data_IF_866829516055
#
_entry.id   IF_866829516055
#
_cell.length_a   1.000
_cell.length_b   1.000
_cell.length_c   1.000
_cell.angle_alpha   90.00
_cell.angle_beta   90.00
_cell.angle_gamma   90.00
#
_symmetry.space_group_name_H-M   'P 1'
#
loop_
_entity.id
_entity.type
_entity.pdbx_description
1 polymer ?
#
# COMPACT_ATOMS: atom_id res chain seq x y z
N UNK A 1 21.41 12.06 1.49
CA UNK A 1 21.17 13.75 1.79
C UNK A 1 19.67 13.75 0.71
N UNK A 2 18.37 13.76 1.09
CA UNK A 2 17.46 13.84 0.17
C UNK A 2 17.16 15.54 -0.43
N UNK A 3 16.97 15.47 -2.13
CA UNK A 3 16.92 16.63 -2.48
C UNK A 3 16.13 16.57 -3.77
N UNK A 4 15.20 17.60 -4.33
CA UNK A 4 14.16 17.93 -5.00
C UNK A 4 15.12 18.54 -6.76
N UNK A 5 14.88 18.21 -7.48
CA UNK A 5 15.08 18.28 -8.52
C UNK A 5 13.97 18.77 -9.61
N UNK A 6 13.68 19.75 -10.39
CA UNK A 6 12.59 20.37 -11.20
C UNK A 6 13.47 20.23 -12.87
N UNK A 7 13.25 19.24 -13.77
CA UNK A 7 13.39 19.66 -15.29
C UNK A 7 12.44 20.53 -15.60
N UNK A 8 13.30 21.62 -16.98
CA UNK A 8 13.21 22.75 -17.44
C UNK A 8 11.70 22.33 -18.27
N UNK A 9 11.71 21.27 -18.38
CA UNK A 9 10.32 20.84 -19.66
C UNK A 9 9.04 20.25 -18.74
N UNK A 10 9.20 19.72 -17.46
CA UNK A 10 8.46 18.50 -16.54
C UNK A 10 7.61 19.46 -15.77
N UNK A 11 6.60 19.85 -15.15
CA UNK A 11 5.66 19.95 -14.20
C UNK A 11 6.10 19.40 -13.13
N UNK A 12 6.39 18.11 -12.97
CA UNK A 12 6.97 17.39 -11.66
C UNK A 12 8.04 17.72 -11.11
N UNK A 13 8.34 17.80 -9.86
CA UNK A 13 9.42 17.61 -9.27
C UNK A 13 10.14 16.02 -9.37
N UNK A 14 11.56 15.85 -9.29
CA UNK A 14 12.22 14.54 -8.94
C UNK A 14 13.15 14.28 -7.56
N UNK A 15 12.53 13.66 -7.02
CA UNK A 15 13.30 12.84 -5.73
C UNK A 15 14.90 12.83 -5.91
N UNK A 16 15.59 13.10 -5.16
CA UNK A 16 16.95 12.99 -5.34
C UNK A 16 17.33 12.08 -4.04
N UNK A 17 17.42 10.69 -3.95
CA UNK A 17 17.59 10.10 -2.66
C UNK A 17 18.77 9.02 -2.84
N UNK A 18 19.01 8.81 -1.49
CA UNK A 18 20.49 7.67 -1.06
C UNK A 18 19.74 6.10 -0.97
N UNK A 19 19.97 4.99 -1.98
CA UNK A 19 19.67 3.66 -1.71
C UNK A 19 20.37 3.46 -0.80
N UNK A 20 19.85 2.15 -0.71
CA UNK A 20 20.48 1.11 0.72
C UNK A 20 22.42 0.66 -0.17
N UNK A 21 22.25 0.76 -0.89
CA UNK A 21 23.48 0.39 -1.84
C UNK A 21 24.68 1.82 -1.60
N UNK A 22 23.96 2.78 -0.89
CA UNK A 22 24.91 3.93 -0.76
C UNK A 22 25.02 4.97 -2.41
N UNK A 23 24.16 4.70 -3.50
CA UNK A 23 24.13 4.67 -4.81
C UNK A 23 22.89 6.34 -4.65
N UNK A 24 23.17 7.08 -5.35
CA UNK A 24 22.43 8.38 -5.46
C UNK A 24 21.19 7.35 -6.25
N UNK A 25 19.88 7.54 -6.18
CA UNK A 25 18.90 7.36 -7.29
C UNK A 25 17.76 8.39 -7.66
N UNK A 26 17.28 8.98 -8.54
CA UNK A 26 16.43 9.75 -9.15
C UNK A 26 15.22 8.99 -9.22
N UNK A 27 13.95 9.74 -8.38
CA UNK A 27 12.64 9.11 -8.50
C UNK A 27 11.36 9.90 -9.18
N UNK A 28 11.06 10.06 -9.90
CA UNK A 28 10.23 10.90 -10.57
C UNK A 28 8.46 10.98 -9.64
N UNK A 29 8.29 12.10 -8.68
CA UNK A 29 7.20 11.80 -7.47
C UNK A 29 5.91 12.11 -8.30
N UNK A 30 5.79 12.42 -9.20
CA UNK A 30 4.43 13.40 -9.93
C UNK A 30 4.28 14.38 -9.25
N UNK A 31 4.80 14.53 -8.43
CA UNK A 31 4.14 15.53 -7.54
C UNK A 31 4.36 17.27 -8.05
N UNK A 32 3.71 18.44 -8.28
CA UNK A 32 3.51 19.81 -8.47
C UNK A 32 4.15 20.35 -7.49
N UNK A 33 3.77 20.06 -6.31
CA UNK A 33 3.70 21.22 -5.46
C UNK A 33 5.57 20.58 -4.70
N UNK A 34 6.03 22.21 -4.19
CA UNK A 34 7.77 21.46 -4.11
C UNK A 34 7.64 20.84 -2.51
N UNK A 35 6.64 21.33 -1.79
CA UNK A 35 6.34 20.44 -0.20
C UNK A 35 6.61 19.16 -0.40
N UNK A 36 5.48 18.82 -1.24
CA UNK A 36 4.98 17.06 -0.92
C UNK A 36 6.05 16.46 -1.69
N UNK A 37 7.13 16.78 -2.78
CA UNK A 37 8.49 16.28 -3.22
C UNK A 37 9.30 16.32 -2.49
N UNK A 38 9.42 17.45 -1.53
CA UNK A 38 10.47 16.95 -0.51
C UNK A 38 9.97 15.99 0.63
N UNK A 39 8.80 16.15 1.23
CA UNK A 39 8.78 15.04 2.19
C UNK A 39 8.87 13.39 1.12
N UNK A 40 8.12 13.23 0.01
CA UNK A 40 8.24 11.94 -0.07
C UNK A 40 9.85 11.69 -0.64
N UNK A 41 10.55 12.56 -1.17
CA UNK A 41 12.22 12.65 -0.93
C UNK A 41 12.82 11.98 0.21
N UNK A 42 12.31 12.58 1.19
CA UNK A 42 12.80 12.46 2.95
C UNK A 42 12.27 10.82 3.25
N UNK A 43 10.87 10.88 2.90
CA UNK A 43 10.40 9.29 3.05
C UNK A 43 11.01 8.32 2.46
N UNK A 44 11.55 8.19 1.13
CA UNK A 44 12.42 7.25 0.60
C UNK A 44 13.80 7.67 1.08
N UNK A 45 14.08 8.29 1.70
CA UNK A 45 15.67 8.37 2.21
C UNK A 45 15.32 7.04 3.70
N UNK A 46 14.13 7.91 4.01
CA UNK A 46 14.13 7.03 5.75
C UNK A 46 13.88 5.47 5.22
N UNK A 47 13.24 4.78 4.36
CA UNK A 47 12.59 3.96 3.49
C UNK A 47 14.00 3.24 3.38
N UNK A 48 14.66 3.70 2.99
CA UNK A 48 16.58 3.38 2.31
C UNK A 48 17.27 2.70 3.81
N UNK A 49 17.52 3.49 4.24
CA UNK A 49 18.05 3.69 6.01
C UNK A 49 17.77 2.27 6.55
N UNK A 50 16.31 2.14 6.88
CA UNK A 50 15.55 1.08 7.25
C UNK A 50 15.50 -0.31 6.63
N UNK A 51 15.73 0.03 5.33
CA UNK A 51 16.01 -1.41 4.58
C UNK A 51 17.65 -1.73 4.28
N UNK A 52 18.41 -0.45 4.96
CA UNK A 52 19.75 -1.14 5.12
C UNK A 52 20.22 -1.55 6.26
N UNK A 53 19.62 -1.45 7.02
CA UNK A 53 19.05 -1.97 8.65
C UNK A 53 18.44 -3.68 8.29
N UNK A 54 18.09 -4.16 7.69
CA UNK A 54 17.39 -5.07 8.04
C UNK A 54 16.27 -5.15 8.18
N UNK A 55 15.92 -4.09 8.56
CA UNK A 55 14.43 -3.86 9.72
C UNK A 55 13.52 -3.43 8.76
N UNK A 56 13.41 -3.23 7.53
CA UNK A 56 12.20 -3.28 6.72
C UNK A 56 11.68 -4.56 6.84
N UNK A 57 10.70 -4.65 7.49
CA UNK A 57 9.77 -5.82 7.59
C UNK A 57 8.45 -5.19 6.78
N UNK A 58 7.53 -6.50 5.83
CA UNK A 58 6.49 -6.12 5.15
C UNK A 58 5.34 -5.02 5.76
N UNK A 59 5.36 -5.32 7.49
CA UNK A 59 4.44 -4.55 8.24
C UNK A 59 4.83 -3.12 8.03
N UNK A 60 6.37 -2.80 8.07
CA UNK A 60 6.31 -1.79 8.29
C UNK A 60 6.92 -0.82 7.33
N UNK A 61 6.89 -1.40 5.98
CA UNK A 61 7.08 -0.85 4.49
C UNK A 61 5.81 -0.34 3.75
N UNK A 62 4.60 -1.41 4.53
CA UNK A 62 2.99 -0.56 4.39
C UNK A 62 2.45 0.50 5.22
N UNK A 63 3.06 0.42 6.43
CA UNK A 63 2.96 1.55 7.25
C UNK A 63 3.26 2.53 7.02
N UNK A 64 4.80 2.64 6.79
CA UNK A 64 5.63 4.07 5.97
C UNK A 64 5.26 4.35 4.36
N UNK A 65 4.47 3.61 3.84
CA UNK A 65 3.98 3.91 2.40
C UNK A 65 2.25 4.36 3.28
N UNK A 66 1.30 4.15 3.63
CA UNK A 66 0.21 4.54 4.30
C UNK A 66 0.73 5.92 4.60
N UNK A 67 1.68 5.92 5.60
CA UNK A 67 1.51 7.65 5.89
C UNK A 67 2.07 8.83 5.12
N UNK A 68 3.00 7.63 4.10
CA UNK A 68 3.35 9.09 3.06
C UNK A 68 2.18 9.28 2.45
N UNK A 69 0.88 8.04 2.02
CA UNK A 69 0.04 8.63 0.82
C UNK A 69 -1.26 9.43 1.68
N UNK A 70 -1.00 9.45 3.12
CA UNK A 70 -1.88 10.04 4.16
C UNK A 70 -0.99 11.82 4.13
N UNK A 71 0.13 11.93 3.69
CA UNK A 71 0.50 13.01 3.62
C UNK A 71 0.78 13.90 2.16
N UNK A 72 0.23 12.99 1.97
CA UNK A 72 0.60 13.43 0.03
C UNK A 72 -0.89 13.64 -0.75
N UNK A 73 -1.61 12.67 -0.82
CA UNK A 73 -2.98 12.59 -1.53
C UNK A 73 -4.15 12.55 -0.27
N UNK A 74 -3.91 12.45 1.20
CA UNK A 74 -5.38 12.76 2.11
C UNK A 74 -5.91 11.18 2.15
N UNK A 75 -5.51 10.03 1.28
CA UNK A 75 -6.23 8.78 1.08
C UNK A 75 -4.94 8.35 1.31
N UNK A 76 -5.20 7.04 2.25
CA UNK A 76 -4.64 5.87 2.80
C UNK A 76 -4.47 5.26 1.75
N UNK A 77 -3.64 3.65 1.61
CA UNK A 77 -4.13 2.48 1.29
C UNK A 77 -4.95 1.86 1.15
N UNK A 78 -5.40 1.47 -0.11
CA UNK A 78 -6.97 0.43 0.63
C UNK A 78 -5.94 -1.24 0.83
N UNK A 79 -6.11 -1.42 2.24
CA UNK A 79 -5.63 -2.21 2.62
C UNK A 79 -6.62 -3.76 2.88
N UNK A 80 -7.62 -3.28 2.69
CA UNK A 80 -8.88 -4.01 2.16
C UNK A 80 -7.98 -6.08 2.04
N UNK A 81 -9.18 -6.80 2.29
CA UNK A 81 -8.32 -8.44 2.17
C UNK A 81 -9.31 -8.11 0.62
N UNK A 82 -8.34 -9.35 -0.20
CA UNK A 82 -8.88 -9.67 -1.55
C UNK A 82 -10.63 -10.23 -1.82
N UNK A 83 -10.79 -10.57 -0.54
CA UNK A 83 -12.36 -11.12 -0.13
C UNK A 83 -13.37 -10.42 0.21
N UNK A 84 -12.67 -9.34 0.58
CA UNK A 84 -13.48 -8.08 1.04
C UNK A 84 -13.55 -7.33 0.09
N UNK A 85 -12.90 -7.38 -0.68
CA UNK A 85 -13.37 -6.26 -2.42
C UNK A 85 -13.93 -6.97 -2.67
N UNK A 86 -13.83 -8.56 -3.04
CA UNK A 86 -15.15 -9.08 -4.09
C UNK A 86 -15.92 -9.17 -3.55
N UNK A 87 -16.10 -9.02 -2.42
CA UNK A 87 -17.77 -8.56 -1.27
C UNK A 87 -18.36 -7.42 -2.14
N UNK A 88 -17.64 -6.71 -1.16
CA UNK A 88 -18.23 -5.44 -1.94
C UNK A 88 -18.44 -4.77 -3.35
N UNK A 89 -17.54 -5.41 -4.11
CA UNK A 89 -17.85 -5.45 -5.71
C UNK A 89 -18.90 -6.19 -6.05
N UNK A 90 -19.47 -7.42 -5.93
CA UNK A 90 -20.61 -8.35 -5.85
C UNK A 90 -21.79 -7.31 -5.10
N UNK A 91 -22.09 -6.54 -3.91
CA UNK A 91 -22.55 -5.78 -3.36
C UNK A 91 -23.20 -5.20 -4.05
N UNK A 92 -21.93 -4.14 -4.99
CA UNK A 92 -22.23 -3.07 -6.08
C UNK A 92 -22.56 -3.35 -7.77
N UNK A 93 -22.41 -4.78 -7.52
CA UNK A 93 -23.18 -5.20 -8.84
C UNK A 93 -24.32 -4.99 -8.55
N UNK A 94 -25.11 -5.93 -7.51
CA UNK A 94 -26.85 -6.35 -7.27
C UNK A 94 -26.48 -5.09 -6.89
N UNK A 95 -26.44 -3.53 -6.56
CA UNK A 95 -27.13 -2.45 -6.29
C UNK A 95 -27.14 -1.81 -7.97
N UNK A 96 -26.23 -2.67 -9.43
CA UNK A 96 -27.17 -1.79 -10.66
C UNK A 96 -27.77 -2.69 -11.54
N UNK A 97 -28.12 -4.16 -10.52
CA UNK A 97 -28.68 -5.04 -11.28
C UNK A 97 -28.16 -5.93 -11.93
N UNK A 98 -26.98 -6.12 -12.37
CA UNK A 98 -26.31 -6.65 -13.44
C UNK A 98 -26.10 -8.58 -13.08
N UNK A 99 -26.53 -8.56 -11.89
CA UNK A 99 -26.35 -10.31 -11.33
C UNK A 99 -26.88 -9.86 -9.79
N UNK A 100 -27.61 -11.45 -10.11
CA UNK A 100 -28.47 -11.99 -9.19
C UNK A 100 -27.36 -13.23 -8.49
N UNK A 101 -26.91 -13.12 -7.67
CA UNK A 101 -26.37 -14.09 -7.03
C UNK A 101 -26.87 -15.04 -6.09
N UNK A 102 -26.89 -15.92 -6.59
CA UNK A 102 -27.95 -17.31 -6.12
C UNK A 102 -26.86 -17.48 -4.58
N UNK A 103 -27.85 -17.75 -3.45
CA UNK A 103 -27.46 -17.53 -2.49
C UNK A 103 -26.70 -18.82 -2.35
N UNK A 104 -25.03 -18.91 -1.71
CA UNK A 104 -24.03 -19.44 -2.00
C UNK A 104 -24.38 -20.62 -0.73
N UNK A 105 -24.47 -21.90 -0.24
CA UNK A 105 -24.85 -22.74 0.32
C UNK A 105 -23.61 -22.25 1.18
N UNK A 106 -23.56 -21.46 2.68
CA UNK A 106 -22.53 -21.27 3.65
C UNK A 106 -21.64 -22.42 3.77
N UNK A 107 -20.76 -22.87 3.19
CA UNK A 107 -19.93 -24.26 3.73
C UNK A 107 -19.87 -24.32 5.33
N UNK A 108 -20.54 -24.84 6.20
CA UNK A 108 -21.03 -25.06 7.49
C UNK A 108 -19.57 -26.01 7.55
N UNK A 109 -18.72 -25.19 7.97
CA UNK A 109 -17.59 -26.09 8.43
C UNK A 109 -17.86 -27.16 10.17
N UNK A 110 -18.02 -28.30 9.42
CA UNK A 110 -18.53 -29.87 9.70
C UNK A 110 -17.30 -30.08 11.14
N UNK A 111 -18.22 -29.10 12.09
CA UNK A 111 -16.74 -29.26 13.40
C UNK A 111 -17.18 -30.48 13.55
N UNK A 112 -15.63 -30.72 13.44
CA UNK A 112 -15.34 -32.61 13.83
C UNK A 112 -15.56 -33.08 15.08
N UNK A 113 -16.44 -33.83 15.58
CA UNK A 113 -17.09 -33.97 16.96
C UNK A 113 -15.63 -34.55 17.70
N UNK A 114 -15.37 -33.85 18.92
CA UNK A 114 -14.16 -34.66 19.76
C UNK A 114 -15.08 -35.34 20.91
N UNK A 115 -15.35 -36.89 19.86
CA UNK A 115 -16.35 -38.06 20.80
C UNK A 115 -15.38 -39.28 20.13
N UNK A 116 -14.95 -39.55 20.33
CA UNK A 116 -14.60 -41.14 20.31
C UNK A 116 -13.88 -41.38 21.72
N UNK A 117 -14.47 -42.19 22.98
CA UNK A 117 -14.19 -42.61 23.87
C UNK A 117 -14.06 -44.00 24.24
N UNK A 118 -12.96 -44.07 25.05
CA UNK A 118 -12.64 -45.08 25.67
C UNK A 118 -12.76 -45.94 24.80
N UNK A 119 -11.32 -46.87 25.16
CA UNK A 119 -11.41 -48.42 25.64
C UNK A 119 -9.79 -48.10 26.28
#
# INVERSE_FOLDING_TARGET
MASVWKHPKSPFWTACFTDETGKQSKRSTKLEDRKLAMKAAEAFEEAAKKAKGAELTRAAAVKMLNDLMERTHGEGLDTRSTREHFTDYVTSLEARGHVQTPALPVCQRRRSNPSVMRR
#
